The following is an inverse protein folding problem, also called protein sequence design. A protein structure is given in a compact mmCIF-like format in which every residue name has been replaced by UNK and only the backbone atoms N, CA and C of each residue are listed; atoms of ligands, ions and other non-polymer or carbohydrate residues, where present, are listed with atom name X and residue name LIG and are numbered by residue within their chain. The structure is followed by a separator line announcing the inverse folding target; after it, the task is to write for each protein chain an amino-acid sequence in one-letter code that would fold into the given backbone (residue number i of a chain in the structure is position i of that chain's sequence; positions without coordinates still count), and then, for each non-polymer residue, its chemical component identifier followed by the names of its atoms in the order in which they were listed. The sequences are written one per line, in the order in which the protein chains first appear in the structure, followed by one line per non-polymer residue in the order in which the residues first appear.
data_IF_494140612748
#
_entry.id   IF_494140612748
#
_cell.length_a   1.000
_cell.length_b   1.000
_cell.length_c   1.000
_cell.angle_alpha   90.00
_cell.angle_beta   90.00
_cell.angle_gamma   90.00
#
_symmetry.space_group_name_H-M   'P 1'
#
loop_
_entity.id
_entity.type
_entity.pdbx_description
1 polymer ?
#
# COMPACT_ATOMS: atom_id res chain seq x y z
N UNK A 1 -2.29 1.76 -8.85
CA UNK A 1 -3.57 0.88 -8.44
C UNK A 1 -3.39 -0.68 -9.52
N UNK A 2 -2.75 -1.60 -8.68
CA UNK A 2 -2.44 -2.80 -8.69
C UNK A 2 -3.44 -3.88 -8.64
N UNK A 3 -4.76 -3.42 -8.37
CA UNK A 3 -6.03 -4.28 -7.45
C UNK A 3 -7.47 -3.94 -9.15
N UNK A 4 -7.57 -5.08 -9.63
CA UNK A 4 -8.35 -5.05 -10.41
C UNK A 4 -9.68 -4.68 -9.70
N UNK A 5 -9.67 -4.66 -8.46
CA UNK A 5 -11.00 -4.01 -7.77
C UNK A 5 -11.36 -2.40 -7.23
N UNK A 6 -10.01 -1.86 -7.72
CA UNK A 6 -10.52 -0.38 -7.49
C UNK A 6 -10.56 0.36 -9.22
N UNK A 7 -10.33 -0.39 -10.06
CA UNK A 7 -10.76 0.30 -11.34
C UNK A 7 -11.84 0.94 -11.46
N UNK A 8 -13.00 -0.34 -11.35
CA UNK A 8 -14.24 0.30 -11.39
C UNK A 8 -14.80 1.57 -10.39
N UNK A 9 -14.76 1.68 -9.53
CA UNK A 9 -15.04 2.00 -8.26
C UNK A 9 -13.78 3.66 -8.69
N UNK A 10 -12.99 3.83 -9.22
CA UNK A 10 -12.50 4.75 -9.31
C UNK A 10 -13.12 5.37 -11.08
N UNK A 11 -13.84 4.55 -11.90
CA UNK A 11 -14.30 4.81 -13.26
C UNK A 11 -15.58 5.34 -12.37
N UNK A 12 -16.26 5.03 -11.77
CA UNK A 12 -17.68 5.58 -11.25
C UNK A 12 -16.94 7.05 -10.35
N UNK A 13 -16.34 6.78 -9.86
CA UNK A 13 -15.71 8.30 -9.51
C UNK A 13 -15.46 9.18 -10.13
N UNK A 14 -14.65 8.79 -11.14
CA UNK A 14 -14.29 9.61 -12.33
C UNK A 14 -15.10 10.25 -13.09
N UNK A 15 -16.35 9.33 -12.97
CA UNK A 15 -17.29 9.58 -14.09
C UNK A 15 -18.05 11.10 -12.98
N UNK A 16 -18.46 10.63 -12.46
CA UNK A 16 -19.20 11.68 -11.08
C UNK A 16 -18.36 13.03 -11.18
N UNK A 17 -17.28 13.03 -10.99
CA UNK A 17 -15.90 14.40 -10.97
C UNK A 17 -16.50 15.02 -12.24
N UNK A 18 -16.60 13.95 -13.14
CA UNK A 18 -16.48 15.13 -14.86
C UNK A 18 -18.28 15.33 -14.97
N UNK A 19 -18.81 14.82 -14.46
CA UNK A 19 -20.08 15.59 -14.55
C UNK A 19 -20.27 16.47 -13.61
N UNK A 20 -19.76 16.80 -12.71
CA UNK A 20 -19.56 17.93 -11.43
C UNK A 20 -18.91 19.36 -12.19
N UNK A 21 -18.07 18.94 -13.50
CA UNK A 21 -17.40 19.93 -14.37
C UNK A 21 -16.22 20.13 -14.22
N UNK A 22 -15.22 19.00 -13.23
CA UNK A 22 -13.82 18.63 -13.31
C UNK A 22 -13.50 17.64 -14.23
N UNK A 23 -11.94 18.24 -14.52
CA UNK A 23 -10.99 17.24 -15.31
C UNK A 23 -10.37 16.12 -14.82
N UNK A 24 -10.31 15.08 -15.50
CA UNK A 24 -10.07 13.90 -14.29
C UNK A 24 -8.81 13.56 -15.40
N UNK A 25 -7.92 12.94 -14.50
CA UNK A 25 -6.51 12.13 -15.16
C UNK A 25 -6.34 11.34 -14.38
N UNK A 26 -6.48 10.11 -14.97
CA UNK A 26 -6.27 8.81 -14.15
C UNK A 26 -4.22 8.51 -14.59
N UNK A 27 -3.80 8.44 -13.39
CA UNK A 27 -2.68 8.16 -13.60
C UNK A 27 -2.01 6.52 -13.05
N UNK A 28 -1.28 6.02 -13.42
CA UNK A 28 -1.55 4.45 -13.37
C UNK A 28 -0.02 3.50 -13.61
N UNK A 29 0.72 2.51 -12.98
CA UNK A 29 1.99 1.77 -12.91
C UNK A 29 1.05 0.19 -13.57
N UNK A 30 -0.15 0.26 -13.36
CA UNK A 30 -0.53 -0.86 -14.25
C UNK A 30 -1.25 -0.98 -15.78
N UNK A 31 -0.93 -1.55 -16.22
CA UNK A 31 -1.18 -1.68 -17.80
C UNK A 31 -2.49 -1.67 -17.87
N UNK A 32 -3.14 -2.88 -17.10
CA UNK A 32 -4.49 -3.33 -17.40
C UNK A 32 -5.15 -2.11 -16.48
N UNK A 33 -4.93 -1.64 -15.88
CA UNK A 33 -5.67 -0.14 -15.36
C UNK A 33 -5.82 0.47 -16.66
N UNK A 34 -5.01 1.03 -16.70
CA UNK A 34 -4.98 1.76 -18.27
C UNK A 34 -5.63 1.22 -19.42
N UNK A 35 -5.89 -0.44 -19.66
CA UNK A 35 -6.54 -0.76 -20.77
C UNK A 35 -7.63 -0.29 -20.20
N UNK A 36 -7.52 -0.56 -19.09
CA UNK A 36 -9.23 -0.70 -18.85
C UNK A 36 -10.31 1.02 -19.20
N UNK A 37 -9.39 1.72 -18.47
CA UNK A 37 -9.97 3.30 -19.07
C UNK A 37 -10.03 3.18 -20.40
N UNK A 38 -8.86 3.16 -21.08
CA UNK A 38 -8.46 3.20 -22.54
C UNK A 38 -10.12 2.79 -23.62
N UNK A 39 -11.01 1.52 -22.69
CA UNK A 39 -11.53 1.01 -23.59
C UNK A 39 -13.16 1.13 -22.46
N UNK A 40 -12.97 1.27 -21.57
CA UNK A 40 -14.75 1.94 -20.96
C UNK A 40 -14.82 3.01 -20.39
N UNK A 41 -13.64 4.00 -20.48
CA UNK A 41 -13.56 5.21 -20.45
C UNK A 41 -12.98 6.35 -21.14
N UNK A 42 -13.00 6.34 -22.31
CA UNK A 42 -12.28 6.71 -23.27
C UNK A 42 -12.15 8.35 -23.25
N UNK A 43 -13.36 9.07 -22.40
CA UNK A 43 -13.21 10.45 -21.88
C UNK A 43 -12.53 10.64 -20.77
N UNK A 44 -12.00 9.58 -20.18
CA UNK A 44 -10.99 10.16 -19.38
C UNK A 44 -9.63 9.60 -19.71
N UNK A 45 -8.74 10.97 -20.03
CA UNK A 45 -7.37 10.51 -20.03
C UNK A 45 -6.58 9.56 -18.86
N UNK A 46 -6.01 8.71 -19.06
CA UNK A 46 -5.40 7.70 -18.68
C UNK A 46 -3.96 7.86 -18.90
N UNK A 47 -3.30 7.59 -18.17
CA UNK A 47 -1.40 7.73 -18.52
C UNK A 47 -1.08 6.71 -17.76
N UNK A 48 -0.68 5.88 -18.83
CA UNK A 48 0.48 4.91 -18.07
C UNK A 48 1.88 4.86 -17.94
N UNK A 49 2.26 5.32 -16.56
CA UNK A 49 3.56 5.82 -16.00
C UNK A 49 4.81 5.13 -16.43
N UNK A 50 5.25 3.90 -16.27
CA UNK A 50 6.21 3.44 -17.20
C UNK A 50 6.42 3.59 -18.54
N UNK A 51 5.67 4.18 -19.06
CA UNK A 51 5.49 4.58 -21.06
C UNK A 51 5.78 5.80 -20.67
N UNK A 52 5.16 6.60 -20.06
CA UNK A 52 5.31 8.47 -20.06
C UNK A 52 6.29 8.24 -19.44
N UNK A 53 6.83 7.65 -18.64
CA UNK A 53 8.56 7.94 -17.90
C UNK A 53 9.21 8.05 -19.29
N UNK A 54 9.17 6.91 -20.14
CA UNK A 54 10.26 6.21 -21.40
C UNK A 54 10.15 7.21 -22.70
N UNK A 55 8.85 8.03 -22.73
CA UNK A 55 8.50 8.73 -23.69
C UNK A 55 9.67 10.03 -23.43
N UNK A 56 9.65 10.52 -22.10
CA UNK A 56 10.91 11.39 -22.14
C UNK A 56 12.30 11.20 -23.55
N UNK A 57 12.55 10.45 -23.54
CA UNK A 57 13.70 9.93 -23.88
C UNK A 57 15.30 10.14 -22.98
N UNK A 58 14.99 10.07 -21.66
CA UNK A 58 16.02 10.28 -20.57
C UNK A 58 16.83 9.35 -20.51
N UNK A 59 18.15 9.48 -20.91
CA UNK A 59 19.20 8.73 -20.20
C UNK A 59 19.36 8.82 -19.13
N UNK A 60 19.37 7.48 -18.31
CA UNK A 60 19.37 7.40 -16.56
C UNK A 60 20.86 8.27 -16.41
N UNK A 61 20.18 8.87 -15.16
CA UNK A 61 21.50 9.53 -14.20
C UNK A 61 21.01 9.05 -13.01
N UNK A 62 22.43 8.56 -12.33
CA UNK A 62 22.50 8.80 -11.00
C UNK A 62 22.27 9.61 -10.22
N UNK A 63 23.21 10.75 -10.97
CA UNK A 63 23.64 12.29 -10.47
C UNK A 63 21.81 13.08 -10.13
N UNK A 64 21.24 12.80 -11.60
CA UNK A 64 19.67 13.32 -11.96
C UNK A 64 18.80 12.81 -11.07
N UNK A 65 18.93 11.74 -10.95
CA UNK A 65 17.74 10.96 -9.79
C UNK A 65 18.31 11.16 -8.31
N UNK A 66 19.17 11.86 -7.86
CA UNK A 66 20.11 12.36 -6.93
C UNK A 66 19.42 13.67 -6.27
N UNK A 67 19.64 14.22 -7.53
CA UNK A 67 18.60 15.78 -7.39
C UNK A 67 17.39 16.04 -7.45
N UNK A 68 16.56 14.95 -7.83
CA UNK A 68 15.22 14.68 -7.52
C UNK A 68 14.68 14.55 -6.09
N UNK A 69 15.72 13.48 -5.83
CA UNK A 69 15.40 13.27 -4.24
C UNK A 69 15.50 14.42 -3.21
N UNK A 70 16.82 15.33 -3.76
CA UNK A 70 17.30 16.58 -3.19
C UNK A 70 15.78 17.60 -3.11
N UNK A 71 15.41 17.66 -4.29
CA UNK A 71 14.38 18.68 -4.99
C UNK A 71 13.03 18.32 -3.44
N UNK A 72 12.98 17.33 -3.83
CA UNK A 72 11.83 16.43 -2.80
C UNK A 72 11.76 16.17 -1.46
N UNK A 73 13.73 16.72 -0.88
CA UNK A 73 13.62 16.53 0.59
C UNK A 73 13.82 14.99 0.94
N UNK A 74 13.56 14.38 0.13
CA UNK A 74 13.10 12.72 1.05
C UNK A 74 14.42 12.03 0.59
N UNK A 75 14.91 11.14 1.79
CA UNK A 75 15.96 10.25 1.82
C UNK A 75 15.83 9.18 1.06
N UNK A 76 16.56 8.55 -0.03
CA UNK A 76 16.83 7.87 -1.18
C UNK A 76 16.74 6.19 -0.07
N UNK A 77 17.40 6.19 0.53
CA UNK A 77 17.40 5.03 1.57
C UNK A 77 16.03 4.76 2.38
N UNK A 78 15.13 5.35 2.99
CA UNK A 78 14.31 5.97 3.45
C UNK A 78 13.30 5.07 2.54
N UNK A 79 13.19 5.77 0.93
CA UNK A 79 12.32 5.63 -0.13
C UNK A 79 12.38 3.80 -0.53
N UNK A 80 13.86 3.81 -0.95
CA UNK A 80 13.26 2.16 -1.55
C UNK A 80 14.20 1.12 -0.13
N UNK A 81 13.81 1.33 0.86
CA UNK A 81 13.95 0.69 2.06
C UNK A 81 13.31 -0.33 2.09
N UNK A 82 11.72 -0.34 1.79
CA UNK A 82 10.70 -1.86 1.52
C UNK A 82 11.22 -2.34 0.45
N UNK A 83 11.24 -1.76 -0.73
CA UNK A 83 11.74 -2.85 -2.08
C UNK A 83 12.98 -3.84 -1.84
N UNK A 84 13.86 -2.98 -1.47
CA UNK A 84 15.32 -3.78 -0.98
C UNK A 84 15.57 -4.59 -0.07
N UNK A 85 15.36 -4.24 1.29
CA UNK A 85 14.82 -5.24 2.38
C UNK A 85 13.94 -5.91 2.84
N UNK A 86 12.74 -5.82 2.49
CA UNK A 86 11.88 -6.49 2.26
C UNK A 86 11.50 -7.38 1.23
N UNK A 87 11.47 -7.17 0.05
CA UNK A 87 11.43 -7.55 -1.55
C UNK A 87 12.24 -8.03 -1.72
N UNK A 88 13.73 -7.74 -1.57
CA UNK A 88 14.94 -8.38 -1.75
C UNK A 88 15.30 -7.73 -3.54
N UNK A 89 14.92 -6.00 -3.42
CA UNK A 89 15.16 -5.63 -4.51
C UNK A 89 16.80 -5.26 -4.92
N UNK A 90 17.35 -4.99 -6.01
CA UNK A 90 18.09 -4.48 -5.75
C UNK A 90 18.18 -3.17 -6.37
N UNK A 91 18.69 -2.12 -5.51
CA UNK A 91 18.86 -0.67 -5.29
C UNK A 91 18.94 -0.32 -6.86
N UNK A 92 19.88 -0.32 -7.69
CA UNK A 92 20.28 -0.45 -8.72
C UNK A 92 18.60 0.03 -10.15
N UNK A 93 18.03 -1.31 -10.20
CA UNK A 93 16.98 -1.46 -10.81
C UNK A 93 15.96 -0.88 -10.46
N UNK A 94 15.84 -0.69 -9.03
CA UNK A 94 15.27 0.06 -8.60
C UNK A 94 14.90 1.92 -9.20
N UNK A 95 16.35 2.28 -8.75
CA UNK A 95 16.71 3.78 -9.81
C UNK A 95 16.60 3.92 -10.78
N UNK A 96 16.68 2.92 -11.84
CA UNK A 96 16.50 2.85 -13.36
C UNK A 96 15.35 2.91 -13.72
N UNK A 97 14.26 2.38 -12.50
CA UNK A 97 12.53 2.68 -12.93
C UNK A 97 11.82 3.43 -12.22
N UNK A 98 12.53 3.64 -11.45
CA UNK A 98 11.92 5.49 -10.60
C UNK A 98 12.54 6.83 -11.75
N UNK A 99 13.57 6.34 -11.66
CA UNK A 99 14.13 7.57 -12.56
C UNK A 99 13.56 8.44 -13.52
N UNK A 100 13.09 7.93 -14.48
CA UNK A 100 12.02 8.21 -15.67
C UNK A 100 10.50 8.63 -15.00
N UNK A 101 9.88 7.58 -14.34
CA UNK A 101 8.61 8.15 -13.65
C UNK A 101 8.62 9.39 -13.05
N UNK A 102 9.90 9.59 -12.49
CA UNK A 102 9.63 10.59 -11.12
C UNK A 102 10.06 11.73 -12.12
N UNK A 103 11.08 11.69 -12.54
CA UNK A 103 11.21 13.18 -13.69
C UNK A 103 10.01 13.14 -14.59
N UNK A 104 9.04 12.33 -15.14
CA UNK A 104 7.84 12.71 -15.90
C UNK A 104 7.06 13.08 -14.50
N UNK A 105 6.85 12.87 -14.12
CA UNK A 105 5.89 13.16 -12.41
C UNK A 105 6.26 14.47 -12.46
N UNK A 106 7.37 15.05 -11.89
CA UNK A 106 7.99 16.05 -11.85
C UNK A 106 7.32 17.38 -12.69
N UNK A 107 7.76 17.40 -13.99
CA UNK A 107 7.22 17.96 -15.34
C UNK A 107 5.99 17.94 -15.40
N UNK A 108 5.01 16.79 -15.25
CA UNK A 108 3.69 16.60 -15.55
C UNK A 108 3.05 17.63 -14.39
N UNK A 109 3.05 17.50 -13.13
CA UNK A 109 2.48 18.22 -12.30
C UNK A 109 2.91 20.03 -12.20
N UNK A 110 3.71 20.06 -12.77
CA UNK A 110 4.19 21.56 -13.12
C UNK A 110 3.59 21.99 -13.93
N UNK A 111 3.59 21.05 -15.73
CA UNK A 111 2.71 21.58 -16.73
C UNK A 111 0.85 21.65 -16.78
N UNK A 112 0.47 20.23 -15.61
CA UNK A 112 -1.05 20.24 -15.71
C UNK A 112 -1.72 21.06 -14.91
N UNK A 113 -1.02 21.80 -13.68
CA UNK A 113 -1.66 22.53 -13.08
C UNK A 113 -3.09 22.35 -12.13
N UNK A 114 -2.15 20.89 -12.03
CA UNK A 114 -3.28 19.80 -10.83
C UNK A 114 -3.42 20.60 -9.73
N UNK A 115 -5.10 20.58 -9.34
CA UNK A 115 -5.50 21.15 -8.24
C UNK A 115 -5.33 19.99 -6.86
N UNK A 116 -5.80 18.94 -7.21
CA UNK A 116 -6.34 17.89 -6.28
C UNK A 116 -5.95 16.61 -7.10
N UNK A 117 -4.96 15.98 -6.06
CA UNK A 117 -4.38 14.63 -5.86
C UNK A 117 -4.87 13.47 -5.22
N UNK A 118 -5.90 12.75 -5.78
CA UNK A 118 -5.95 11.61 -4.79
C UNK A 118 -5.15 10.21 -5.35
N UNK A 119 -4.49 9.74 -4.23
CA UNK A 119 -3.80 8.61 -3.93
C UNK A 119 -4.25 7.20 -3.41
N UNK A 120 -4.58 6.13 -4.16
CA UNK A 120 -5.47 4.83 -3.92
C UNK A 120 -4.62 3.99 -4.02
N UNK A 121 -3.69 4.01 -3.03
CA UNK A 121 -2.58 2.50 -2.76
C UNK A 121 -0.64 2.97 -2.06
N UNK A 122 -0.14 1.94 -1.88
CA UNK A 122 0.93 2.24 -1.53
C UNK A 122 1.95 1.59 -2.32
N UNK A 123 1.48 1.77 -3.42
CA UNK A 123 3.21 0.85 -4.04
C UNK A 123 3.63 2.50 -4.52
N UNK A 124 5.08 1.91 -5.33
CA UNK A 124 6.37 2.71 -5.62
C UNK A 124 5.84 3.87 -6.05
N UNK A 125 4.91 3.78 -7.32
CA UNK A 125 4.25 4.24 -7.78
C UNK A 125 3.44 5.90 -7.43
N UNK A 126 2.78 5.00 -6.09
CA UNK A 126 2.01 6.06 -5.49
C UNK A 126 2.98 6.66 -4.91
N UNK A 127 3.93 6.55 -3.67
CA UNK A 127 4.55 7.00 -3.37
C UNK A 127 5.56 7.97 -3.93
N UNK A 128 5.85 8.00 -5.24
CA UNK A 128 6.59 8.52 -6.28
C UNK A 128 5.17 10.00 -6.13
N UNK A 129 4.06 9.55 -6.86
CA UNK A 129 3.00 10.64 -6.98
C UNK A 129 2.61 11.89 -5.94
N UNK A 130 3.00 10.96 -4.51
CA UNK A 130 2.95 11.56 -3.03
C UNK A 130 4.04 12.55 -2.93
N UNK A 131 4.98 12.30 -3.41
CA UNK A 131 6.72 12.77 -3.11
C UNK A 131 6.31 14.48 -3.84
N UNK A 132 5.92 14.16 -5.32
CA UNK A 132 5.93 15.15 -6.19
C UNK A 132 4.64 16.24 -5.72
N UNK A 133 3.31 15.45 -5.17
CA UNK A 133 2.58 16.27 -5.10
C UNK A 133 2.65 16.79 -3.61
N UNK A 134 3.18 17.06 -2.66
CA UNK A 134 3.98 17.56 -1.26
C UNK A 134 4.57 18.62 -1.35
N UNK A 135 5.24 18.81 -2.84
CA UNK A 135 6.16 20.30 -2.87
C UNK A 135 5.48 20.60 -3.95
N UNK A 136 4.46 20.82 -4.70
CA UNK A 136 3.44 21.28 -5.58
C UNK A 136 2.17 21.80 -4.43
N UNK A 137 2.13 23.19 -4.87
CA UNK A 137 0.65 23.51 -4.47
C UNK A 137 -0.58 22.78 -4.06
N UNK A 138 -0.40 20.84 -4.61
CA UNK A 138 -1.78 20.24 -4.71
C UNK A 138 -2.06 19.88 -3.85
N UNK A 139 -3.49 20.00 -3.61
CA UNK A 139 -4.04 19.26 -2.31
C UNK A 139 -4.12 17.92 -2.25
N UNK A 140 -3.78 17.81 -1.49
CA UNK A 140 -3.51 15.72 -1.29
C UNK A 140 -4.79 14.69 -0.47
N UNK A 141 -4.85 13.82 -1.27
CA UNK A 141 -5.73 12.91 -0.44
C UNK A 141 -5.96 11.58 -0.90
N UNK A 142 -5.46 11.06 0.13
CA UNK A 142 -5.27 9.63 0.52
C UNK A 142 -6.38 8.81 0.55
N UNK A 143 -6.86 7.54 0.28
CA UNK A 143 -7.55 7.44 0.60
C UNK A 143 -7.70 5.41 0.77
N UNK A 144 -8.05 5.05 1.77
CA UNK A 144 -7.53 3.64 2.72
C UNK A 144 -8.91 2.76 2.81
N UNK A 145 -8.81 1.69 2.57
CA UNK A 145 -9.93 1.08 3.00
C UNK A 145 -9.67 0.43 4.33
N UNK A 146 -11.08 0.69 4.77
CA UNK A 146 -11.24 0.40 6.42
C UNK A 146 -11.80 -1.51 6.06
N UNK A 147 -10.72 -1.58 6.83
CA UNK A 147 -10.85 -3.66 6.01
C UNK A 147 -11.70 -3.91 7.41
N UNK A 148 -12.80 -3.86 8.16
CA UNK A 148 -13.43 -4.29 8.91
C UNK A 148 -14.30 -3.99 8.37
N UNK A 149 -15.05 -3.27 7.84
CA UNK A 149 -16.80 -2.79 7.23
C UNK A 149 -16.14 -2.55 5.61
N UNK A 150 -17.55 -3.10 4.96
CA UNK A 150 -17.47 -3.53 3.63
C UNK A 150 -17.97 -2.61 3.05
N UNK A 151 -17.54 -2.11 1.57
CA UNK A 151 -17.54 -0.94 1.06
C UNK A 151 -17.05 0.76 1.40
N UNK A 152 -16.78 0.74 2.66
CA UNK A 152 -15.95 2.16 3.41
C UNK A 152 -14.53 2.30 3.58
N UNK A 153 -14.69 3.29 3.03
CA UNK A 153 -13.17 4.34 2.56
C UNK A 153 -12.82 5.61 3.46
N UNK A 154 -11.91 5.56 4.45
CA UNK A 154 -11.68 7.03 4.68
C UNK A 154 -10.57 8.08 3.62
N UNK A 155 -10.85 8.49 4.27
CA UNK A 155 -9.72 9.75 2.93
C UNK A 155 -9.14 11.03 4.07
N UNK A 156 -7.67 10.68 4.02
CA UNK A 156 -6.86 11.94 4.64
C UNK A 156 -6.08 12.49 3.58
N UNK A 157 -5.34 13.77 4.30
CA UNK A 157 -4.43 14.71 4.10
C UNK A 157 -2.64 14.40 3.59
N UNK A 158 -3.01 12.74 4.52
CA UNK A 158 -1.34 12.64 4.79
C UNK A 158 -1.70 11.09 4.43
N UNK A 159 -0.19 10.28 3.98
CA UNK A 159 -0.14 8.89 3.88
C UNK A 159 -0.18 8.27 5.60
N UNK A 160 -0.05 8.91 6.30
CA UNK A 160 0.47 8.52 7.75
C UNK A 160 -0.20 8.99 9.31
N UNK A 161 -1.46 9.71 8.66
CA UNK A 161 -1.91 10.46 9.81
C UNK A 161 -3.69 10.06 9.53
N UNK A 162 -4.25 9.62 10.41
CA UNK A 162 -5.27 10.03 10.77
C UNK A 162 -6.16 11.36 11.25
N UNK A 163 -5.65 12.55 10.05
CA UNK A 163 -5.43 13.63 10.73
C UNK A 163 -6.69 14.29 11.34
N UNK A 164 -8.13 13.73 10.67
CA UNK A 164 -9.45 13.90 11.22
C UNK A 164 -9.87 13.24 12.79
N UNK A 165 -9.16 12.74 13.03
CA UNK A 165 -8.76 11.96 14.64
C UNK A 165 -8.17 13.25 15.36
N UNK A 166 -9.08 13.83 15.69
CA UNK A 166 -8.41 15.05 16.82
C UNK A 166 -8.27 14.09 18.69
N UNK A 167 -7.66 14.83 18.70
CA UNK A 167 -7.13 13.80 20.90
C UNK A 167 -9.09 14.27 21.73
N UNK A 168 -9.55 15.56 20.88
CA UNK A 168 -10.70 15.56 21.95
C UNK A 168 -11.58 14.59 20.99
N UNK A 169 -11.61 13.55 20.49
CA UNK A 169 -12.59 12.84 20.25
C UNK A 169 -12.71 11.29 20.80
N UNK A 170 -11.31 11.57 21.21
CA UNK A 170 -10.71 10.46 22.04
C UNK A 170 -10.98 10.39 23.66
N UNK A 171 -11.96 11.24 23.78
CA UNK A 171 -12.02 11.93 25.06
C UNK A 171 -13.51 11.94 25.37
N UNK A 172 -14.56 12.65 24.57
CA UNK A 172 -15.57 12.41 24.23
C UNK A 172 -16.28 10.90 24.66
N UNK A 173 -17.00 11.40 25.92
CA UNK A 173 -17.95 9.92 26.18
C UNK A 173 -19.04 9.68 24.98
N UNK A 174 -18.97 8.27 24.30
CA UNK A 174 -19.36 7.98 23.39
C UNK A 174 -21.39 8.34 23.86
N UNK A 175 -22.13 8.30 22.99
CA UNK A 175 -23.55 8.28 23.04
C UNK A 175 -23.77 6.79 23.40
N UNK A 176 -25.34 6.75 24.18
CA UNK A 176 -26.02 5.52 24.03
C UNK A 176 -25.50 4.64 22.82
N UNK A 177 -26.33 5.54 21.61
CA UNK A 177 -26.52 5.38 20.21
C UNK A 177 -24.91 4.51 19.54
N UNK A 178 -23.79 5.77 19.56
CA UNK A 178 -22.81 5.14 19.45
C UNK A 178 -22.26 3.58 20.08
N UNK A 179 -22.28 3.19 21.19
CA UNK A 179 -22.07 2.27 22.02
C UNK A 179 -23.05 0.98 21.00
N UNK A 180 -23.88 1.36 21.12
CA UNK A 180 -24.84 -0.05 20.49
C UNK A 180 -24.25 -0.15 18.96
N UNK A 181 -24.00 1.26 18.30
CA UNK A 181 -23.45 0.69 17.07
C UNK A 181 -21.99 -0.02 17.15
N UNK A 182 -21.15 0.27 18.20
CA UNK A 182 -20.01 -0.01 18.31
C UNK A 182 -20.03 -1.84 18.74
N UNK A 183 -20.74 -2.45 19.54
CA UNK A 183 -21.52 -3.32 20.02
C UNK A 183 -21.98 -4.59 18.90
N UNK A 184 -22.92 -3.33 18.02
CA UNK A 184 -23.46 -4.57 16.89
C UNK A 184 -22.40 -4.89 16.20
N UNK A 185 -21.73 -3.72 15.64
CA UNK A 185 -20.25 -3.95 14.85
C UNK A 185 -19.29 -4.93 15.41
N UNK A 186 -18.87 -5.34 16.48
CA UNK A 186 -18.42 -5.68 17.45
C UNK A 186 -18.74 -7.54 17.37
N UNK A 187 -20.23 -7.44 17.61
CA UNK A 187 -21.18 -8.53 17.44
C UNK A 187 -21.21 -9.45 15.95
N UNK A 188 -21.39 -8.71 15.27
CA UNK A 188 -21.08 -9.02 13.51
C UNK A 188 -19.03 -9.17 13.36
N UNK A 189 -18.92 -8.96 13.53
CA UNK A 189 -17.13 -9.22 13.56
C UNK A 189 -16.71 -10.85 14.42
N UNK A 190 -17.54 -10.79 15.54
CA UNK A 190 -17.36 -12.15 16.31
C UNK A 190 -17.96 -12.98 15.55
N UNK A 191 -19.17 -13.00 14.74
CA UNK A 191 -19.59 -13.96 14.10
C UNK A 191 -18.81 -14.69 12.60
N UNK A 192 -18.46 -13.24 12.17
CA UNK A 192 -17.66 -13.38 10.72
C UNK A 192 -16.13 -14.36 11.66
N UNK A 193 -15.64 -15.40 11.61
CA UNK A 193 -14.47 -15.69 11.97
C UNK A 193 -13.41 -15.80 10.11
N UNK A 194 -13.69 -14.57 9.90
CA UNK A 194 -13.09 -14.94 8.09
C UNK A 194 -11.42 -14.44 8.63
N UNK A 195 -10.84 -15.29 9.41
CA UNK A 195 -9.60 -15.29 9.30
C UNK A 195 -8.66 -15.03 8.01
N UNK A 196 -8.63 -14.05 7.77
CA UNK A 196 -7.39 -14.48 6.70
C UNK A 196 -6.21 -15.28 6.81
N UNK A 197 -6.18 -16.31 7.57
CA UNK A 197 -5.07 -16.75 7.73
C UNK A 197 -4.50 -17.62 6.39
N UNK A 198 -3.47 -17.62 6.30
CA UNK A 198 -2.95 -18.37 5.19
C UNK A 198 -2.87 -20.03 5.94
N UNK A 199 -3.88 -21.32 5.17
CA UNK A 199 -4.33 -22.26 5.27
C UNK A 199 -2.88 -23.00 4.92
N UNK A 200 -2.26 -23.71 5.88
CA UNK A 200 -1.14 -24.83 5.59
C UNK A 200 -1.69 -25.73 4.34
N UNK A 201 -2.82 -26.30 4.23
CA UNK A 201 -3.47 -26.95 4.15
C UNK A 201 -3.65 -27.11 2.18
N UNK A 202 -3.69 -25.38 2.05
CA UNK A 202 -3.92 -25.12 0.43
C UNK A 202 -2.46 -25.13 0.06
N UNK A 203 -1.31 -24.84 0.50
CA UNK A 203 -0.18 -24.45 0.03
C UNK A 203 0.41 -25.53 -1.25
N UNK A 204 -0.28 -26.59 -1.33
CA UNK A 204 0.16 -27.87 -1.99
C UNK A 204 -0.94 -28.30 -2.57
N UNK A 205 -2.05 -27.43 -2.89
CA UNK A 205 -2.94 -27.79 -3.89
C UNK A 205 -3.04 -27.36 -5.20
N UNK A 206 -3.93 -27.89 -6.40
CA UNK A 206 -4.06 -27.25 -7.40
C UNK A 206 -4.36 -26.14 -7.53
N UNK A 207 -5.02 -25.48 -6.43
CA UNK A 207 -5.52 -24.03 -6.09
C UNK A 207 -4.40 -23.17 -6.05
N UNK A 208 -2.70 -23.68 -5.13
CA UNK A 208 -1.87 -23.09 -5.44
C UNK A 208 -1.26 -23.10 -6.43
N UNK A 209 -1.13 -24.09 -7.30
CA UNK A 209 -0.26 -24.20 -8.68
C UNK A 209 -0.97 -23.25 -9.76
N UNK A 210 -2.21 -23.17 -9.67
CA UNK A 210 -2.88 -22.49 -10.53
C UNK A 210 -2.64 -21.02 -9.98
N UNK A 211 -3.04 -20.55 -9.02
CA UNK A 211 -3.07 -19.41 -8.53
C UNK A 211 -1.55 -18.76 -8.69
N UNK A 212 -0.07 -19.42 -8.76
CA UNK A 212 1.00 -19.12 -9.03
C UNK A 212 1.64 -19.16 -10.69
N UNK A 213 0.61 -20.26 -11.41
CA UNK A 213 1.00 -19.68 -12.63
C UNK A 213 0.14 -18.68 -13.17
N UNK A 214 -0.91 -18.38 -12.86
CA UNK A 214 -1.49 -17.19 -12.97
C UNK A 214 -0.71 -15.71 -12.20
N UNK A 215 -0.59 -15.58 -11.33
CA UNK A 215 0.85 -14.37 -11.00
C UNK A 215 1.94 -14.49 -11.62
N UNK A 216 2.78 -15.48 -11.78
CA UNK A 216 3.63 -15.83 -13.08
C UNK A 216 3.45 -15.34 -14.74
N UNK A 217 2.23 -15.37 -15.15
CA UNK A 217 1.95 -14.83 -16.39
C UNK A 217 1.37 -13.70 -15.99
N UNK A 218 1.30 -13.09 -14.83
CA UNK A 218 0.49 -11.41 -14.98
C UNK A 218 1.93 -10.75 -14.61
N UNK A 219 2.87 -11.59 -13.78
CA UNK A 219 4.25 -10.88 -13.79
C UNK A 219 4.99 -10.53 -14.88
N UNK A 220 5.04 -11.40 -15.92
CA UNK A 220 5.33 -11.60 -16.96
C UNK A 220 4.42 -10.40 -17.91
N UNK A 221 3.19 -10.52 -17.71
CA UNK A 221 2.76 -9.38 -18.78
C UNK A 221 2.75 -7.97 -18.48
N UNK A 222 2.97 -8.19 -16.83
CA UNK A 222 3.38 -7.03 -16.72
C UNK A 222 4.22 -5.42 -16.76
N UNK A 223 5.15 -5.79 -17.71
CA UNK A 223 6.97 -5.64 -18.05
C UNK A 223 7.23 -4.71 -16.83
N UNK A 224 7.65 -3.32 -17.56
CA UNK A 224 8.41 -2.21 -16.43
C UNK A 224 7.74 -2.70 -14.91
N UNK A 225 6.90 -2.56 -14.48
CA UNK A 225 5.57 -2.20 -13.69
C UNK A 225 6.04 -3.49 -12.58
N UNK A 226 6.11 -4.91 -13.10
CA UNK A 226 6.53 -6.06 -12.50
C UNK A 226 8.12 -5.54 -11.21
N UNK A 227 8.70 -4.34 -11.32
CA UNK A 227 9.29 -3.98 -10.23
C UNK A 227 8.45 -3.62 -8.91
N UNK A 228 7.07 -3.33 -9.29
CA UNK A 228 6.22 -3.35 -7.92
C UNK A 228 6.10 -4.34 -7.27
N UNK A 229 6.65 -5.98 -8.13
CA UNK A 229 5.85 -7.10 -7.65
C UNK A 229 7.21 -7.66 -6.91
N UNK A 230 6.23 -8.96 -6.26
CA UNK A 230 7.47 -10.24 -5.82
C UNK A 230 7.70 -10.53 -7.37
N UNK A 231 9.02 -10.53 -6.98
CA UNK A 231 9.85 -11.78 -8.24
C UNK A 231 8.93 -12.92 -8.05
N UNK A 232 8.47 -13.68 -9.19
CA UNK A 232 8.23 -15.74 -8.28
C UNK A 232 8.75 -16.07 -8.02
N UNK A 233 9.96 -16.47 -7.52
CA UNK A 233 11.08 -17.03 -6.98
C UNK A 233 11.23 -16.58 -5.42
N UNK A 234 11.10 -15.26 -5.45
CA UNK A 234 11.29 -14.85 -4.07
C UNK A 234 9.28 -14.76 -3.06
N UNK A 235 8.08 -14.87 -4.04
CA UNK A 235 6.95 -15.40 -3.71
C UNK A 235 7.14 -16.75 -3.15
N UNK A 236 7.38 -17.21 -4.33
CA UNK A 236 7.15 -18.79 -3.71
C UNK A 236 8.13 -19.72 -2.57
N UNK A 237 9.48 -18.82 -2.41
CA UNK A 237 9.99 -18.91 -1.54
C UNK A 237 9.70 -17.76 -0.31
N UNK A 238 8.48 -17.29 -0.30
CA UNK A 238 7.89 -16.74 1.18
C UNK A 238 6.78 -17.63 1.50
N UNK A 239 6.47 -18.13 0.77
CA UNK A 239 4.99 -19.05 1.03
C UNK A 239 5.83 -20.13 1.48
N UNK A 240 6.94 -21.23 1.05
CA UNK A 240 7.44 -22.27 1.80
C UNK A 240 8.05 -22.17 2.46
N UNK A 241 8.44 -21.11 3.03
CA UNK A 241 9.28 -20.31 4.16
C UNK A 241 8.20 -20.07 5.23
N UNK A 242 7.17 -19.56 5.41
CA UNK A 242 5.91 -19.42 6.01
C UNK A 242 5.31 -20.88 5.94
N UNK A 243 4.99 -21.90 5.40
CA UNK A 243 5.17 -23.19 5.49
C UNK A 243 5.74 -23.84 6.63
N UNK A 244 6.68 -23.82 6.52
CA UNK A 244 7.69 -24.43 7.42
C UNK A 244 7.69 -23.65 8.65
N UNK A 245 7.92 -22.38 8.60
CA UNK A 245 8.00 -21.86 10.04
C UNK A 245 6.54 -21.78 10.53
N UNK A 246 5.63 -22.10 10.41
CA UNK A 246 4.23 -21.98 10.66
C UNK A 246 4.22 -23.62 11.52
N UNK A 247 4.61 -24.62 10.75
CA UNK A 247 5.05 -25.63 11.41
C UNK A 247 5.52 -25.95 12.74
N UNK A 248 7.21 -25.17 12.38
CA UNK A 248 7.71 -25.21 13.41
C UNK A 248 7.73 -24.65 14.92
N UNK A 249 6.78 -23.14 14.19
CA UNK A 249 6.33 -22.66 15.36
C UNK A 249 4.84 -22.91 16.08
N UNK A 250 4.47 -23.74 15.32
CA UNK A 250 3.42 -24.47 16.20
C UNK A 250 3.01 -25.05 17.63
N UNK A 251 4.09 -25.57 18.35
CA UNK A 251 4.27 -25.90 19.32
C UNK A 251 4.09 -24.74 20.42
N UNK A 252 4.87 -23.58 20.14
CA UNK A 252 4.61 -22.24 20.86
C UNK A 252 4.11 -21.29 20.75
N UNK A 253 2.66 -21.74 19.82
CA UNK A 253 0.86 -21.11 20.33
C UNK A 253 0.23 -21.68 20.93
N UNK A 254 0.21 -21.60 22.61
CA UNK A 254 -0.35 -21.57 23.62
C UNK A 254 -2.39 -20.90 23.13
N UNK A 255 -3.20 -22.03 23.44
CA UNK A 255 -4.67 -21.45 23.90
C UNK A 255 -4.35 -20.45 24.70
N UNK A 256 -5.32 -19.56 24.46
CA UNK A 256 -5.83 -18.40 25.57
C UNK A 256 -6.19 -18.49 27.11
N UNK A 257 -5.69 -18.41 28.25
CA UNK A 257 -6.15 -18.54 29.46
C UNK A 257 -7.07 -17.57 29.79
N UNK A 258 -8.85 -17.19 29.72
CA UNK A 258 -9.04 -15.84 30.27
C UNK A 258 -8.96 -15.85 31.58
N UNK A 259 -8.35 -16.51 32.30
CA UNK A 259 -7.93 -16.04 34.04
C UNK A 259 -6.43 -15.72 34.03
N UNK A 260 -5.74 -15.18 32.64
CA UNK A 260 -4.90 -14.48 33.25
C UNK A 260 -4.76 -13.49 32.76
N UNK A 261 -3.81 -12.41 33.30
CA UNK A 261 -3.64 -10.88 32.61
C UNK A 261 -2.58 -11.14 31.32
N UNK A 262 -3.05 -10.13 30.32
CA UNK A 262 -2.49 -10.34 29.00
C UNK A 262 -2.02 -8.75 28.77
N UNK A 263 -1.58 -8.46 28.14
CA UNK A 263 -0.78 -7.46 27.37
C UNK A 263 -1.37 -7.90 25.72
N UNK A 264 -1.93 -7.22 25.78
CA UNK A 264 -2.44 -7.45 23.28
C UNK A 264 -1.46 -6.21 22.97
N UNK A 265 -0.39 -6.91 22.09
CA UNK A 265 0.67 -6.53 21.18
C UNK A 265 0.10 -6.75 20.10
N UNK A 266 -0.49 -5.68 19.00
CA UNK A 266 -0.63 -6.34 17.88
C UNK A 266 0.45 -5.87 17.01
N UNK A 267 0.48 -7.46 16.05
CA UNK A 267 1.53 -7.22 15.11
C UNK A 267 1.11 -6.47 14.18
N UNK A 268 1.60 -5.70 12.97
CA UNK A 268 1.64 -5.24 11.59
C UNK A 268 2.29 -6.39 10.93
N UNK A 269 1.84 -6.32 9.25
CA UNK A 269 2.22 -6.94 8.75
C UNK A 269 3.95 -6.78 8.21
N UNK A 270 5.03 -7.56 8.15
CA UNK A 270 6.43 -6.92 8.61
C UNK A 270 6.79 -5.89 6.99
N UNK A 271 5.86 -6.42 5.75
CA UNK A 271 5.95 -5.86 4.54
C UNK A 271 4.73 -4.94 4.61
N UNK A 272 4.96 -4.10 5.55
CA UNK A 272 3.59 -2.54 5.65
C UNK A 272 4.29 -1.89 5.16
N UNK A 273 3.65 -1.30 4.07
CA UNK A 273 4.62 0.13 3.52
C UNK A 273 4.74 1.10 4.14
N UNK A 274 4.08 1.41 4.74
CA UNK A 274 3.94 2.66 5.82
C UNK A 274 4.80 2.51 6.93
N UNK A 275 4.28 1.35 7.60
CA UNK A 275 6.15 1.51 8.82
C UNK A 275 7.09 1.81 8.00
N UNK A 276 7.58 0.46 6.57
CA UNK A 276 8.97 0.70 6.09
C UNK A 276 9.07 2.47 5.54
N UNK A 277 8.37 3.28 5.15
CA UNK A 277 8.18 4.27 4.69
C UNK A 277 8.87 5.25 5.90
N UNK A 278 8.20 5.13 7.29
CA UNK A 278 7.99 6.36 7.81
C UNK A 278 8.68 5.89 9.36
N UNK A 279 8.15 4.64 9.61
CA UNK A 279 8.41 4.05 10.67
C UNK A 279 9.85 3.04 10.94
N UNK A 280 10.93 3.30 10.24
CA UNK A 280 11.77 2.07 9.81
C UNK A 280 12.13 1.48 10.88
N UNK A 281 12.14 2.48 12.31
CA UNK A 281 12.88 1.79 13.60
C UNK A 281 11.98 1.15 14.25
N UNK A 282 10.87 0.95 13.77
CA UNK A 282 9.78 -0.05 14.15
C UNK A 282 9.62 -1.33 12.85
N UNK A 283 10.33 -1.16 11.86
CA UNK A 283 10.31 -2.54 11.22
C UNK A 283 10.52 -4.00 11.76
N UNK A 284 11.29 -3.83 12.69
CA UNK A 284 11.73 -4.79 13.74
C UNK A 284 10.52 -4.80 15.06
N UNK A 285 9.79 -5.37 14.89
CA UNK A 285 9.00 -5.63 15.58
C UNK A 285 8.83 -6.44 16.95
N UNK A 286 9.58 -7.22 16.84
CA UNK A 286 10.64 -8.08 17.98
C UNK A 286 11.30 -7.23 18.65
N UNK A 287 11.99 -6.47 18.77
CA UNK A 287 12.37 -5.16 19.48
C UNK A 287 11.77 -4.30 20.21
N UNK A 288 10.08 -3.92 19.49
CA UNK A 288 9.31 -3.46 20.11
C UNK A 288 8.48 -3.88 20.96
N UNK A 289 8.22 -4.90 21.05
CA UNK A 289 7.95 -6.07 22.00
C UNK A 289 8.41 -6.16 23.23
N UNK A 290 9.99 -6.42 22.75
CA UNK A 290 10.98 -6.77 24.05
C UNK A 290 11.16 -5.28 24.69
N UNK A 291 10.93 -4.06 24.03
CA UNK A 291 11.21 -2.56 24.97
C UNK A 291 9.79 -2.82 25.53
N UNK A 292 8.91 -3.13 25.04
CA UNK A 292 7.12 -2.79 25.77
C UNK A 292 7.47 -3.74 26.93
N UNK A 293 7.62 -5.02 26.62
CA UNK A 293 7.87 -5.97 27.99
C UNK A 293 8.86 -5.78 28.63
N UNK A 294 10.30 -4.85 28.43
CA UNK A 294 10.92 -4.78 29.91
C UNK A 294 10.02 -3.27 30.66
N UNK A 295 9.45 -2.44 30.19
CA UNK A 295 8.70 -1.67 30.62
C UNK A 295 7.11 -1.91 31.17
N UNK A 296 6.54 -2.82 30.82
CA UNK A 296 5.31 -3.43 31.55
C UNK A 296 5.86 -3.65 33.53
N UNK A 297 4.81 -2.58 33.65
CA UNK A 297 4.97 -3.20 35.00
C UNK A 297 4.69 -4.59 35.75
N UNK A 298 5.40 -5.11 36.85
CA UNK A 298 5.59 -6.23 36.88
C UNK A 298 3.91 -6.82 38.20
N UNK A 299 3.59 -6.14 38.77
CA UNK A 299 2.58 -6.32 39.37
C UNK A 299 0.90 -7.09 38.61
#
# INVERSE_FOLDING_TARGET
ITNNFFKEQLSLISTELISRGYNVIILTSSRKVNNYFLINNPDIRSIYLPQAGRSLGLKYSDSGLDELFKKYNFNQDQFFFRETKIMGRKKKCLRHYCFPILSYLDRFFEEEKIDYFVNCGEALSNIMMWLVSKKTNVEYFHTTWVGYIDNMHYWDSDLNRISWIKPEFLRKKLSKGDLKIAEDFLSASKKEKKVQGFEPRKVFTYYFFKTYLMYLYNYISTGPARMEKYSPPTLANLWISRFFKRLYYRSYYKDFDKNEKYFYFPLHLYYDAIIALTNQEFYRQDEAIKMVAKNIPKD
#
